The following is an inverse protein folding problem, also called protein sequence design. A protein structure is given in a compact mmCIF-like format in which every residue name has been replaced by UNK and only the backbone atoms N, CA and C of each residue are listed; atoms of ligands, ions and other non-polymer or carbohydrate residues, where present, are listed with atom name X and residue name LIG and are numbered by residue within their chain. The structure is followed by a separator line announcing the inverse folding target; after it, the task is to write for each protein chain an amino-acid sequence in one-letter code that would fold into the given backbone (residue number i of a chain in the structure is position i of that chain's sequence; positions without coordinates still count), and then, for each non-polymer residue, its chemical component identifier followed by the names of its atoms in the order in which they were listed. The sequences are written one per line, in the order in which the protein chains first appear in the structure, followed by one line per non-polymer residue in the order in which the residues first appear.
data_IF_135589422450
#
_entry.id   IF_135589422450
#
_cell.length_a   1.000
_cell.length_b   1.000
_cell.length_c   1.000
_cell.angle_alpha   90.00
_cell.angle_beta   90.00
_cell.angle_gamma   90.00
#
_symmetry.space_group_name_H-M   'P 1'
#
loop_
_entity.id
_entity.type
_entity.pdbx_description
1 polymer ?
#
# COMPACT_ATOMS: atom_id res chain seq x y z
N UNK A 1 31.09 22.52 5.46
CA UNK A 1 31.63 21.17 4.86
C UNK A 1 31.13 21.16 3.51
N UNK A 2 32.20 20.07 2.06
CA UNK A 2 31.61 20.26 1.00
C UNK A 2 30.65 19.39 0.77
N UNK A 3 29.97 19.22 -0.33
CA UNK A 3 28.92 18.92 -0.77
C UNK A 3 28.98 16.76 -0.66
N UNK A 4 30.25 16.51 -0.87
CA UNK A 4 30.20 15.03 -0.36
C UNK A 4 29.79 14.44 1.21
N UNK A 5 31.11 15.20 1.55
CA UNK A 5 30.65 15.34 2.92
C UNK A 5 29.58 15.21 3.78
N UNK A 6 28.37 16.10 2.93
CA UNK A 6 27.38 16.14 3.41
C UNK A 6 25.85 15.91 3.42
N UNK A 7 26.44 15.12 2.24
CA UNK A 7 25.57 14.04 1.46
C UNK A 7 25.48 12.70 2.26
N UNK A 8 26.65 12.55 2.80
CA UNK A 8 27.06 11.29 3.47
C UNK A 8 26.33 10.95 4.66
N UNK A 9 26.86 12.43 5.65
CA UNK A 9 25.83 12.56 6.72
C UNK A 9 24.48 12.35 6.93
N UNK A 10 23.99 13.80 5.82
CA UNK A 10 22.53 13.25 5.63
C UNK A 10 22.04 11.92 5.80
N UNK A 11 22.72 11.09 4.84
CA UNK A 11 22.49 9.72 4.62
C UNK A 11 22.41 9.14 5.94
N UNK A 12 23.27 8.93 6.85
CA UNK A 12 23.20 8.89 8.58
C UNK A 12 22.02 8.91 9.21
N UNK A 13 21.47 10.22 8.61
CA UNK A 13 20.71 11.16 9.73
C UNK A 13 19.04 10.24 9.39
N UNK A 14 19.42 10.28 8.21
CA UNK A 14 17.97 9.70 7.20
C UNK A 14 17.34 8.54 7.75
N UNK A 15 18.09 7.34 8.08
CA UNK A 15 18.64 5.87 8.54
C UNK A 15 17.76 6.07 10.15
N UNK A 16 18.22 7.09 10.67
CA UNK A 16 17.80 7.39 11.82
C UNK A 16 16.51 7.52 12.01
N UNK A 17 16.06 8.44 11.50
CA UNK A 17 14.77 8.92 11.43
C UNK A 17 13.79 7.96 10.94
N UNK A 18 14.20 6.87 10.00
CA UNK A 18 13.43 5.88 9.72
C UNK A 18 12.98 5.18 10.85
N UNK A 19 13.62 4.07 11.49
CA UNK A 19 13.90 4.25 12.99
C UNK A 19 13.22 4.51 13.75
N UNK A 20 13.81 5.77 14.11
CA UNK A 20 12.65 6.30 15.38
C UNK A 20 11.19 6.36 14.91
N UNK A 21 10.84 7.08 13.17
CA UNK A 21 9.12 6.37 13.11
C UNK A 21 8.46 5.61 12.82
N UNK A 22 9.49 4.35 12.23
CA UNK A 22 8.80 2.89 12.50
C UNK A 22 8.55 2.72 13.98
N UNK A 23 9.38 3.19 15.01
CA UNK A 23 9.29 2.75 16.46
C UNK A 23 8.32 3.56 17.25
N UNK A 24 8.01 5.13 17.08
CA UNK A 24 7.11 6.00 17.45
C UNK A 24 6.10 5.38 16.84
N UNK A 25 5.28 5.33 15.65
CA UNK A 25 4.77 5.00 14.96
C UNK A 25 3.74 3.45 15.73
N UNK A 26 4.76 2.57 15.41
CA UNK A 26 4.15 1.43 16.78
C UNK A 26 3.61 1.91 17.89
N UNK A 27 4.35 2.71 19.00
CA UNK A 27 3.65 2.93 20.02
C UNK A 27 2.21 4.00 19.39
N UNK A 28 2.27 4.91 18.29
CA UNK A 28 0.95 5.57 18.64
C UNK A 28 -0.14 4.89 18.35
N UNK A 29 0.04 3.79 17.18
CA UNK A 29 -1.13 2.66 17.05
C UNK A 29 -1.18 1.76 17.92
N UNK A 30 -0.49 1.47 19.29
CA UNK A 30 -1.16 0.80 20.18
C UNK A 30 -1.18 1.18 21.20
N UNK A 31 -1.26 2.88 21.53
CA UNK A 31 -1.14 3.56 22.59
C UNK A 31 -2.16 4.86 22.12
N UNK A 32 -3.76 5.07 22.64
CA UNK A 32 -4.26 5.89 22.56
C UNK A 32 -3.98 7.27 22.54
N UNK A 33 -3.48 7.58 23.83
CA UNK A 33 -3.34 8.59 24.94
C UNK A 33 -1.29 9.06 24.44
N UNK A 34 -0.42 8.03 23.29
CA UNK A 34 0.50 8.57 23.07
C UNK A 34 0.20 8.79 21.25
N UNK A 35 -0.96 8.83 20.48
CA UNK A 35 -1.20 9.21 19.34
C UNK A 35 -1.07 10.70 19.33
N UNK A 36 -1.85 11.41 20.07
CA UNK A 36 -1.99 12.72 19.88
C UNK A 36 -0.81 13.49 20.13
N UNK A 37 -0.38 12.94 21.08
CA UNK A 37 1.18 13.66 21.42
C UNK A 37 2.27 13.30 20.42
N UNK A 38 2.48 12.42 19.99
CA UNK A 38 3.38 11.76 18.94
C UNK A 38 3.35 11.92 17.68
N UNK A 39 1.69 12.45 17.49
CA UNK A 39 1.73 12.76 16.02
C UNK A 39 2.17 13.68 15.61
N UNK A 40 3.02 15.38 16.28
CA UNK A 40 3.49 16.27 15.89
C UNK A 40 4.86 15.95 15.94
N UNK A 41 5.38 15.12 16.40
CA UNK A 41 6.46 14.51 16.63
C UNK A 41 7.27 13.38 15.19
N UNK A 42 5.86 12.57 15.65
CA UNK A 42 5.89 11.52 13.88
C UNK A 42 6.01 12.67 12.41
N UNK A 43 5.29 13.62 12.52
CA UNK A 43 4.59 14.55 11.73
C UNK A 43 6.32 15.55 11.15
N UNK A 44 6.60 16.04 12.08
CA UNK A 44 8.00 16.45 12.24
C UNK A 44 9.71 16.10 11.49
N UNK A 45 9.11 14.27 11.94
CA UNK A 45 10.22 13.33 12.15
C UNK A 45 10.17 13.01 10.64
N UNK A 46 9.32 12.58 9.69
CA UNK A 46 8.94 12.67 8.72
C UNK A 46 9.25 13.60 7.95
N UNK A 47 8.72 14.91 7.92
CA UNK A 47 8.66 16.16 7.22
C UNK A 47 10.51 16.27 7.51
N UNK A 48 11.06 16.17 8.45
CA UNK A 48 12.45 16.45 8.13
C UNK A 48 13.50 14.77 7.34
N UNK A 49 13.34 14.54 7.29
CA UNK A 49 13.82 12.62 6.34
C UNK A 49 13.60 13.26 5.15
N UNK A 50 12.06 13.66 4.54
CA UNK A 50 12.12 14.42 3.39
C UNK A 50 12.79 15.31 2.76
N UNK A 51 12.88 16.14 3.90
CA UNK A 51 13.89 17.69 3.10
C UNK A 51 15.20 16.97 3.01
N UNK A 52 16.08 16.47 3.84
CA UNK A 52 16.98 15.93 4.24
C UNK A 52 17.56 14.94 2.87
N UNK A 53 16.30 14.69 2.42
CA UNK A 53 16.33 13.57 0.77
C UNK A 53 16.68 14.50 0.06
N UNK A 54 15.58 15.46 0.06
CA UNK A 54 16.11 16.47 -1.25
C UNK A 54 17.58 17.23 -0.97
N UNK A 55 17.87 17.29 0.15
CA UNK A 55 19.42 18.16 0.18
C UNK A 55 20.15 17.06 -0.05
N UNK A 56 20.17 15.62 0.29
CA UNK A 56 21.29 14.77 -0.62
C UNK A 56 21.07 14.82 -1.76
N UNK A 57 20.36 14.73 -2.41
CA UNK A 57 20.07 14.97 -3.81
C UNK A 57 21.07 15.89 -4.46
N UNK A 58 20.43 17.00 -4.17
CA UNK A 58 21.13 18.19 -4.68
C UNK A 58 22.34 18.34 -4.25
N UNK A 59 22.99 17.86 -3.09
CA UNK A 59 24.22 18.28 -2.97
C UNK A 59 25.22 17.41 -4.04
N UNK A 60 24.49 15.48 -4.08
CA UNK A 60 25.14 14.69 -5.29
C UNK A 60 25.28 15.46 -6.32
N UNK A 61 24.40 16.26 -6.88
CA UNK A 61 24.20 17.21 -7.79
C UNK A 61 25.12 18.06 -8.06
N UNK A 62 25.23 18.88 -7.04
CA UNK A 62 26.83 20.01 -6.72
C UNK A 62 27.70 19.46 -7.28
N UNK A 63 28.12 17.95 -6.15
CA UNK A 63 29.48 17.06 -6.35
C UNK A 63 29.74 17.17 -8.44
N UNK A 64 29.01 17.09 -9.32
CA UNK A 64 28.90 17.16 -10.60
C UNK A 64 28.90 18.77 -11.67
N UNK A 65 29.31 19.40 -10.57
CA UNK A 65 29.04 20.96 -10.95
C UNK A 65 30.26 21.50 -10.84
N UNK A 66 30.96 22.73 -11.00
CA UNK A 66 31.85 23.95 -10.43
C UNK A 66 31.78 23.86 -9.07
N UNK A 67 30.28 23.89 -8.41
CA UNK A 67 30.54 24.18 -6.88
C UNK A 67 30.73 23.13 -6.27
N UNK A 68 31.41 21.99 -6.40
CA UNK A 68 31.83 20.83 -5.60
C UNK A 68 32.67 21.48 -4.52
N UNK A 69 33.47 22.55 -4.57
CA UNK A 69 34.26 22.96 -3.22
C UNK A 69 33.06 23.85 -2.59
N UNK A 70 31.95 24.01 -2.61
CA UNK A 70 31.08 24.96 -1.93
C UNK A 70 30.33 24.63 -0.19
N UNK A 71 31.73 25.57 0.49
CA UNK A 71 31.52 25.26 1.64
C UNK A 71 30.18 25.53 2.35
N UNK A 72 29.15 24.18 2.50
CA UNK A 72 28.26 24.78 2.99
C UNK A 72 27.97 24.76 4.92
N UNK A 73 27.63 25.48 5.46
CA UNK A 73 27.62 26.12 7.23
C UNK A 73 25.86 24.78 7.63
N UNK A 74 26.40 23.81 8.63
CA UNK A 74 24.62 23.50 8.90
C UNK A 74 25.67 22.82 10.48
N UNK A 75 25.60 22.82 11.49
CA UNK A 75 25.58 22.19 12.81
C UNK A 75 25.08 20.93 12.68
N UNK A 76 25.61 20.35 12.01
CA UNK A 76 25.61 18.94 12.34
C UNK A 76 25.62 18.61 13.55
N UNK A 77 26.15 18.29 14.50
CA UNK A 77 26.45 18.35 16.11
C UNK A 77 25.41 18.27 16.45
N UNK A 78 24.97 19.72 16.58
CA UNK A 78 23.92 19.33 17.37
C UNK A 78 22.43 18.68 16.83
N UNK A 79 22.55 18.70 15.16
CA UNK A 79 21.25 17.71 14.79
C UNK A 79 21.33 16.53 14.94
N UNK A 80 22.88 15.93 14.97
CA UNK A 80 23.40 14.26 15.49
C UNK A 80 22.99 14.16 16.93
N UNK A 81 23.20 14.84 17.62
CA UNK A 81 22.77 14.99 19.33
C UNK A 81 21.37 14.63 19.26
N UNK A 82 20.61 15.46 18.60
CA UNK A 82 19.10 15.58 18.93
C UNK A 82 18.61 14.42 18.29
N UNK A 83 19.08 14.27 16.93
CA UNK A 83 18.53 12.53 16.48
C UNK A 83 19.15 11.60 17.28
N UNK A 84 19.74 11.30 18.04
CA UNK A 84 20.32 10.69 19.00
C UNK A 84 19.45 10.50 20.39
N UNK A 85 19.33 11.93 20.49
CA UNK A 85 18.42 11.66 21.66
C UNK A 85 16.53 11.06 21.35
N UNK A 86 16.25 11.66 20.21
CA UNK A 86 15.37 11.17 19.35
C UNK A 86 14.88 9.05 19.79
N UNK A 87 16.01 9.11 18.59
CA UNK A 87 16.21 7.32 19.12
C UNK A 87 16.28 6.61 20.38
N UNK A 88 17.05 7.19 20.70
CA UNK A 88 16.76 7.02 22.59
C UNK A 88 15.40 7.02 23.16
N UNK A 89 14.56 8.15 22.64
CA UNK A 89 13.27 8.17 23.39
C UNK A 89 12.69 6.98 22.53
N UNK A 90 12.77 6.95 21.59
CA UNK A 90 12.00 5.82 21.14
C UNK A 90 12.02 4.92 21.14
N UNK A 91 13.34 4.60 21.91
CA UNK A 91 13.67 2.70 22.19
C UNK A 91 13.27 3.01 23.45
N UNK A 92 13.07 3.77 24.35
CA UNK A 92 12.84 4.15 25.45
C UNK A 92 11.22 3.82 25.74
N UNK A 93 10.70 4.28 25.34
CA UNK A 93 8.79 4.35 24.95
C UNK A 93 9.24 2.94 24.52
N UNK A 94 9.23 2.29 23.43
CA UNK A 94 9.04 0.87 23.05
C UNK A 94 9.11 -0.02 24.46
N UNK A 95 10.27 0.05 25.44
CA UNK A 95 11.24 -0.61 25.87
C UNK A 95 11.67 -2.12 25.59
N UNK A 96 12.44 -2.70 26.59
CA UNK A 96 13.44 -3.57 26.68
C UNK A 96 12.87 -5.04 26.17
N UNK A 97 11.47 -5.22 26.65
CA UNK A 97 10.84 -6.38 25.74
C UNK A 97 8.99 -5.73 25.89
N UNK A 98 9.02 -5.56 24.64
CA UNK A 98 7.09 -5.01 23.99
C UNK A 98 6.85 -6.29 24.15
N UNK A 99 5.74 -6.57 25.10
CA UNK A 99 5.08 -7.40 25.22
C UNK A 99 3.44 -7.24 26.25
N UNK A 100 3.05 -5.81 26.88
CA UNK A 100 2.21 -5.88 27.53
C UNK A 100 2.01 -4.08 27.71
N UNK A 101 0.88 -3.87 27.20
CA UNK A 101 0.00 -2.07 26.77
C UNK A 101 0.42 -1.43 28.07
N UNK A 102 -0.24 -2.08 29.11
CA UNK A 102 -0.12 -1.25 30.39
C UNK A 102 1.11 -1.06 30.69
N UNK A 103 2.51 -1.54 30.47
CA UNK A 103 3.55 -1.28 30.82
C UNK A 103 4.09 0.13 29.73
N UNK A 104 3.45 -0.15 28.89
CA UNK A 104 3.83 1.19 27.92
C UNK A 104 2.95 2.57 28.21
N UNK A 105 2.05 2.26 28.76
CA UNK A 105 0.86 3.12 28.84
C UNK A 105 1.33 4.04 30.31
N UNK A 106 1.94 3.10 31.44
CA UNK A 106 2.55 3.76 32.56
C UNK A 106 3.71 4.86 32.16
N UNK A 107 4.37 3.92 31.33
CA UNK A 107 5.90 4.86 31.09
C UNK A 107 5.63 5.96 30.37
N UNK A 108 4.33 6.23 29.22
CA UNK A 108 4.29 7.34 28.59
C UNK A 108 3.90 8.65 29.40
N UNK A 109 3.09 8.52 30.54
CA UNK A 109 2.47 9.51 31.04
C UNK A 109 3.64 10.34 31.47
N UNK A 110 4.93 9.62 31.83
CA UNK A 110 6.26 10.42 31.86
C UNK A 110 7.20 10.73 31.13
N UNK A 111 6.98 10.84 29.85
CA UNK A 111 7.49 10.83 28.56
C UNK A 111 6.67 12.07 27.74
N UNK A 112 5.26 12.45 27.88
CA UNK A 112 4.75 13.43 27.50
C UNK A 112 5.70 15.30 27.65
N UNK A 113 6.17 15.18 28.84
CA UNK A 113 7.15 16.25 28.69
C UNK A 113 8.59 16.35 27.43
N UNK A 114 8.59 16.00 27.45
CA UNK A 114 10.00 15.11 26.73
C UNK A 114 9.92 15.50 24.74
N UNK A 115 8.18 14.76 24.70
CA UNK A 115 7.65 15.11 23.41
C UNK A 115 7.68 16.25 22.49
N UNK A 116 7.35 17.32 23.88
CA UNK A 116 7.83 18.87 23.52
C UNK A 116 8.76 19.43 23.16
N UNK A 117 9.45 19.07 23.82
CA UNK A 117 11.33 19.42 23.82
C UNK A 117 11.58 18.74 22.34
N UNK A 118 11.41 17.77 22.40
CA UNK A 118 12.08 16.97 21.01
C UNK A 118 11.03 17.66 19.55
N UNK A 119 10.06 18.26 19.69
CA UNK A 119 9.75 18.65 18.40
C UNK A 119 9.68 19.82 18.68
N UNK A 120 10.04 20.64 19.28
CA UNK A 120 11.32 22.25 18.97
C UNK A 120 11.58 21.95 18.69
N UNK A 121 12.76 21.13 19.09
CA UNK A 121 13.96 20.91 18.25
C UNK A 121 14.25 20.48 16.89
N UNK A 122 12.89 19.75 16.62
CA UNK A 122 13.15 19.50 14.97
C UNK A 122 12.70 20.41 14.31
N UNK A 123 11.48 20.92 14.80
CA UNK A 123 11.23 22.38 14.31
C UNK A 123 12.61 23.81 13.71
N UNK A 124 12.97 23.31 14.93
CA UNK A 124 14.50 24.29 14.25
C UNK A 124 15.56 23.51 13.84
N UNK A 125 15.57 21.93 13.71
CA UNK A 125 16.10 21.68 12.61
C UNK A 125 15.77 21.39 11.40
N UNK A 126 14.30 21.49 11.08
CA UNK A 126 13.55 21.74 9.90
C UNK A 126 13.79 22.93 9.29
N UNK A 127 14.12 24.26 9.72
CA UNK A 127 14.58 25.82 9.36
C UNK A 127 15.93 25.71 9.04
N UNK A 128 16.79 25.14 9.53
CA UNK A 128 18.60 25.43 9.45
C UNK A 128 18.37 24.13 7.97
N UNK A 129 17.68 23.16 8.00
CA UNK A 129 17.88 22.42 6.62
C UNK A 129 17.35 22.62 5.52
N UNK A 130 16.02 23.80 5.70
CA UNK A 130 15.73 24.07 4.54
C UNK A 130 16.63 25.91 4.02
N UNK A 131 16.72 26.35 5.13
CA UNK A 131 17.71 27.69 4.40
C UNK A 131 18.99 26.89 3.86
N UNK A 132 19.92 26.04 4.10
CA UNK A 132 20.89 25.09 3.54
C UNK A 132 20.35 24.93 2.25
N UNK A 133 19.35 23.95 2.09
CA UNK A 133 18.84 23.86 0.88
C UNK A 133 18.65 24.88 0.10
N UNK A 134 17.51 25.98 0.66
CA UNK A 134 17.55 27.43 -0.53
C UNK A 134 19.05 27.92 -0.80
N UNK A 135 20.19 27.87 0.06
CA UNK A 135 21.11 28.41 -0.74
C UNK A 135 21.98 27.77 -1.20
N UNK A 136 21.58 26.13 -1.48
CA UNK A 136 22.08 25.70 -2.24
C UNK A 136 21.89 25.68 -3.68
N UNK A 137 20.46 25.69 -3.88
CA UNK A 137 19.59 25.57 -4.63
C UNK A 137 19.93 26.92 -5.39
N UNK A 138 20.19 27.83 -5.23
CA UNK A 138 19.89 29.31 -5.74
C UNK A 138 21.24 29.86 -5.66
N UNK A 139 22.07 29.18 -5.19
CA UNK A 139 23.60 30.17 -5.28
C UNK A 139 24.30 29.00 -6.49
N UNK A 140 23.26 27.60 -6.97
CA UNK A 140 24.16 26.90 -7.80
C UNK A 140 23.71 27.07 -9.19
N UNK A 141 21.85 27.66 -9.15
CA UNK A 141 21.44 28.49 -10.32
C UNK A 141 20.65 26.83 -10.29
N UNK A 142 20.90 25.82 -10.09
CA UNK A 142 20.29 24.88 -10.22
C UNK A 142 18.55 24.38 -10.23
N UNK A 143 18.30 25.24 -9.48
CA UNK A 143 16.53 24.91 -9.30
C UNK A 143 16.36 26.82 -8.85
N UNK A 144 14.79 26.93 -9.36
CA UNK A 144 14.53 28.37 -8.94
C UNK A 144 13.87 28.43 -7.59
N UNK A 145 13.93 29.61 -7.11
CA UNK A 145 12.97 29.63 -5.68
C UNK A 145 11.85 28.77 -5.67
N UNK A 146 11.20 29.04 -6.64
CA UNK A 146 9.79 28.51 -6.61
C UNK A 146 9.69 27.34 -6.97
N UNK A 147 10.04 26.73 -7.63
CA UNK A 147 10.85 25.16 -7.38
C UNK A 147 11.06 24.83 -6.25
N UNK A 148 11.98 25.45 -5.43
CA UNK A 148 12.50 24.87 -3.96
C UNK A 148 11.38 24.47 -3.32
N UNK A 149 10.17 25.48 -2.88
CA UNK A 149 8.99 25.91 -2.39
C UNK A 149 8.21 24.92 -2.80
N UNK A 150 8.45 24.38 -4.06
CA UNK A 150 7.12 23.84 -4.32
C UNK A 150 7.70 22.10 -4.22
N UNK A 151 9.17 22.02 -3.99
CA UNK A 151 9.48 20.97 -3.88
C UNK A 151 9.66 20.42 -1.93
N UNK A 152 9.70 21.84 -1.09
CA UNK A 152 9.48 21.69 0.10
C UNK A 152 7.67 21.92 0.86
N UNK A 153 7.09 22.20 -0.26
CA UNK A 153 5.44 22.10 -0.14
C UNK A 153 5.61 20.38 0.02
N UNK A 154 5.52 19.53 -1.48
CA UNK A 154 5.66 18.43 -1.48
C UNK A 154 5.70 17.64 -0.26
N UNK A 155 7.10 17.54 0.97
CA UNK A 155 7.74 17.25 1.57
C UNK A 155 7.04 17.18 2.73
N UNK A 156 6.04 18.61 3.10
CA UNK A 156 5.28 18.84 3.94
C UNK A 156 3.79 17.72 3.62
N UNK A 157 3.29 18.19 2.57
CA UNK A 157 1.90 17.10 1.90
C UNK A 157 2.32 15.82 2.57
N UNK A 158 3.48 15.36 1.85
CA UNK A 158 3.54 13.61 2.08
C UNK A 158 3.93 13.04 3.63
N UNK A 159 4.11 14.36 4.72
CA UNK A 159 4.36 13.84 5.80
C UNK A 159 3.12 14.27 7.23
N UNK A 160 1.88 14.56 6.27
CA UNK A 160 0.67 14.64 7.00
C UNK A 160 0.14 12.75 6.59
N UNK A 161 -0.10 12.77 8.56
CA UNK A 161 -0.71 11.87 8.93
C UNK A 161 -2.29 11.43 8.53
N UNK A 162 -2.62 9.87 7.85
CA UNK A 162 -3.72 9.66 7.08
C UNK A 162 -3.88 8.57 8.03
N UNK A 163 -5.27 8.72 7.79
CA UNK A 163 -5.81 7.07 8.49
C UNK A 163 -6.45 6.67 7.24
N UNK A 164 -5.69 5.29 7.40
CA UNK A 164 -6.45 4.49 6.22
C UNK A 164 -7.48 3.80 6.20
N UNK A 165 -8.45 3.35 5.52
CA UNK A 165 -9.61 3.00 5.50
C UNK A 165 -11.07 4.06 5.54
N UNK A 166 -10.47 4.92 5.84
CA UNK A 166 -11.73 5.93 6.15
C UNK A 166 -12.11 6.28 4.77
N UNK A 167 -11.64 6.13 3.94
CA UNK A 167 -12.27 6.12 2.72
C UNK A 167 -13.16 5.31 1.71
N UNK A 168 -13.32 3.95 2.55
CA UNK A 168 -13.77 3.03 2.32
C UNK A 168 -15.19 2.42 2.67
N UNK A 169 -16.30 2.75 1.68
CA UNK A 169 -17.76 2.34 1.93
C UNK A 169 -17.69 0.53 1.29
N UNK A 170 -17.41 0.00 2.47
CA UNK A 170 -18.22 -1.38 1.96
C UNK A 170 -19.62 -0.89 1.86
N UNK A 171 -19.72 -1.74 0.75
CA UNK A 171 -21.46 -1.71 0.24
C UNK A 171 -22.15 -2.72 0.86
N UNK A 172 -23.02 -2.86 1.37
CA UNK A 172 -24.26 -3.91 1.94
C UNK A 172 -25.19 -4.41 0.61
N UNK A 173 -24.53 -5.56 -0.04
CA UNK A 173 -26.01 -6.45 -0.36
C UNK A 173 -27.71 -6.21 0.28
N UNK A 174 -28.45 -5.30 -0.50
CA UNK A 174 -29.63 -5.53 -0.18
C UNK A 174 -30.25 -4.60 1.01
N UNK A 175 -30.35 -3.21 0.11
CA UNK A 175 -31.72 -2.46 0.31
C UNK A 175 -31.32 -0.67 -0.23
N UNK A 176 -31.94 -0.09 -1.23
CA UNK A 176 -31.45 0.72 -1.90
C UNK A 176 -31.53 2.13 -0.56
N UNK A 177 -30.98 2.29 -0.22
CA UNK A 177 -31.26 4.09 0.25
C UNK A 177 -30.03 5.19 -0.44
N UNK A 178 -30.74 5.64 -1.41
CA UNK A 178 -30.08 6.51 -2.32
C UNK A 178 -29.95 7.14 -1.06
N UNK A 179 -28.66 7.88 -0.86
CA UNK A 179 -28.46 8.77 0.10
C UNK A 179 -27.86 9.53 -1.34
N UNK A 180 -28.19 10.55 -1.61
CA UNK A 180 -28.12 11.32 -2.51
C UNK A 180 -27.10 12.81 -1.93
N UNK A 181 -25.98 12.33 -1.51
CA UNK A 181 -24.69 13.56 -1.33
C UNK A 181 -23.17 13.13 -2.14
N UNK A 182 -22.80 13.84 -3.02
CA UNK A 182 -21.46 14.01 -3.88
C UNK A 182 -20.65 12.17 -4.24
N UNK A 183 -20.15 12.79 -5.50
CA UNK A 183 -19.77 11.90 -6.19
C UNK A 183 -18.04 11.97 -6.10
N UNK A 184 -17.70 11.68 -5.19
CA UNK A 184 -16.04 11.26 -4.99
C UNK A 184 -15.68 9.86 -4.20
N UNK A 185 -16.43 9.29 -4.45
CA UNK A 185 -16.10 7.45 -3.06
C UNK A 185 -15.21 6.38 -4.27
N UNK A 186 -14.05 6.21 -4.05
CA UNK A 186 -13.72 5.10 -5.11
C UNK A 186 -13.69 3.99 -4.27
N UNK A 187 -14.59 3.13 -4.84
CA UNK A 187 -15.21 1.83 -4.71
C UNK A 187 -13.53 0.84 -4.81
N UNK A 188 -13.09 0.74 -4.10
CA UNK A 188 -12.22 -0.41 -3.39
C UNK A 188 -11.97 -1.49 -4.49
N UNK A 189 -10.57 -1.69 -5.37
CA UNK A 189 -10.78 -2.71 -6.04
C UNK A 189 -10.59 -4.36 -5.25
N UNK A 190 -11.39 -4.93 -5.90
CA UNK A 190 -11.76 -6.19 -5.16
C UNK A 190 -10.92 -7.70 -5.64
N UNK A 191 -10.10 -8.22 -5.00
CA UNK A 191 -10.16 -9.66 -4.81
C UNK A 191 -10.56 -10.74 -4.61
N UNK A 192 -10.82 -11.41 -5.76
CA UNK A 192 -12.31 -12.27 -5.85
C UNK A 192 -11.70 -13.39 -5.61
N UNK A 193 -11.91 -13.88 -3.85
CA UNK A 193 -11.33 -15.30 -3.84
C UNK A 193 -12.32 -16.43 -3.42
N UNK A 194 -13.79 -15.64 -4.13
CA UNK A 194 -14.65 -16.98 -4.50
C UNK A 194 -14.75 -17.42 -6.00
N UNK A 195 -14.18 -18.48 -6.25
CA UNK A 195 -13.92 -18.68 -7.36
C UNK A 195 -14.90 -20.29 -7.58
N UNK A 196 -15.31 -20.79 -6.70
CA UNK A 196 -16.25 -21.69 -6.77
C UNK A 196 -17.77 -21.63 -7.38
N UNK A 197 -18.52 -22.33 -7.50
CA UNK A 197 -19.82 -22.44 -7.57
C UNK A 197 -20.81 -22.38 -7.03
N UNK A 198 -20.96 -23.04 -5.89
CA UNK A 198 -21.17 -23.65 -4.51
C UNK A 198 -22.07 -22.12 -3.99
N UNK A 199 -22.32 -22.66 -3.49
CA UNK A 199 -23.45 -21.79 -2.54
C UNK A 199 -23.35 -20.14 -2.96
N UNK A 200 -23.90 -20.07 -4.35
CA UNK A 200 -23.90 -18.48 -5.20
C UNK A 200 -25.07 -18.50 -5.81
N UNK A 201 -26.05 -17.46 -5.69
CA UNK A 201 -26.99 -17.04 -6.52
C UNK A 201 -26.89 -17.36 -8.35
N UNK A 202 -27.91 -18.57 -8.50
CA UNK A 202 -27.62 -19.07 -10.72
C UNK A 202 -27.43 -18.00 -11.05
N UNK A 203 -27.95 -16.88 -10.85
CA UNK A 203 -27.96 -15.47 -11.83
C UNK A 203 -26.69 -15.03 -12.01
N UNK A 204 -25.63 -15.09 -10.66
CA UNK A 204 -24.59 -14.88 -10.61
C UNK A 204 -23.22 -15.60 -11.23
N UNK A 205 -24.04 -16.47 -11.01
CA UNK A 205 -22.99 -18.02 -11.70
C UNK A 205 -23.25 -18.13 -13.07
N UNK A 206 -24.27 -18.07 -13.45
CA UNK A 206 -24.63 -17.90 -14.62
C UNK A 206 -23.72 -16.29 -15.72
N UNK A 207 -23.84 -15.10 -15.47
CA UNK A 207 -23.29 -14.35 -15.75
C UNK A 207 -22.28 -14.29 -15.52
N UNK A 208 -21.19 -14.76 -14.35
CA UNK A 208 -19.69 -14.92 -14.21
C UNK A 208 -19.20 -15.95 -15.40
N UNK A 209 -20.30 -16.80 -15.75
CA UNK A 209 -19.57 -18.01 -16.62
C UNK A 209 -19.80 -17.38 -17.90
N UNK A 210 -20.45 -16.40 -18.24
CA UNK A 210 -20.85 -15.53 -19.62
C UNK A 210 -19.25 -14.42 -19.80
N UNK A 211 -18.84 -14.32 -18.75
CA UNK A 211 -17.70 -13.05 -18.87
C UNK A 211 -16.80 -13.90 -18.93
N UNK A 212 -16.23 -15.14 -18.55
CA UNK A 212 -15.23 -15.91 -18.85
C UNK A 212 -15.41 -16.63 -20.39
N UNK A 213 -16.41 -17.51 -20.72
CA UNK A 213 -16.54 -17.25 -21.76
C UNK A 213 -16.28 -16.30 -22.81
N UNK A 214 -17.13 -15.02 -22.82
CA UNK A 214 -16.42 -14.12 -23.51
C UNK A 214 -15.45 -13.08 -23.67
N UNK A 215 -14.40 -13.85 -22.47
CA UNK A 215 -12.96 -13.63 -22.48
C UNK A 215 -12.33 -14.74 -23.22
N UNK A 216 -12.82 -16.05 -23.04
CA UNK A 216 -12.31 -16.93 -23.55
C UNK A 216 -12.56 -16.86 -25.42
N UNK A 217 -13.73 -16.27 -25.84
CA UNK A 217 -13.81 -15.91 -27.41
C UNK A 217 -13.32 -14.64 -27.94
N UNK A 218 -12.71 -13.86 -27.30
CA UNK A 218 -12.34 -12.63 -27.91
C UNK A 218 -13.31 -11.63 -27.86
N UNK A 219 -15.10 -12.07 -27.01
CA UNK A 219 -15.60 -11.18 -27.34
C UNK A 219 -15.75 -9.80 -26.57
N UNK A 220 -14.43 -9.04 -27.29
CA UNK A 220 -14.72 -8.07 -25.98
C UNK A 220 -15.83 -7.14 -25.46
N UNK A 221 -16.11 -6.77 -26.63
CA UNK A 221 -18.04 -6.10 -26.23
C UNK A 221 -18.71 -6.77 -25.06
N UNK A 222 -18.99 -8.02 -25.84
CA UNK A 222 -19.94 -8.50 -24.77
C UNK A 222 -19.35 -8.61 -23.03
N UNK A 223 -18.01 -8.74 -23.00
CA UNK A 223 -17.37 -8.81 -22.03
C UNK A 223 -17.36 -7.39 -21.25
N UNK A 224 -16.84 -6.52 -22.04
CA UNK A 224 -16.98 -5.25 -21.39
C UNK A 224 -18.44 -4.81 -21.14
N UNK A 225 -19.53 -4.87 -21.60
CA UNK A 225 -20.97 -5.34 -20.99
C UNK A 225 -21.44 -5.98 -19.50
N UNK A 226 -20.74 -7.22 -19.79
CA UNK A 226 -20.82 -7.90 -18.56
C UNK A 226 -20.37 -7.19 -17.09
N UNK A 227 -18.97 -7.05 -17.77
CA UNK A 227 -18.05 -6.03 -16.42
C UNK A 227 -18.93 -5.07 -16.25
N UNK A 228 -20.13 -4.25 -16.80
CA UNK A 228 -20.86 -3.06 -16.04
C UNK A 228 -21.73 -3.23 -15.63
N UNK A 229 -22.48 -4.63 -16.11
CA UNK A 229 -23.60 -5.19 -15.42
C UNK A 229 -23.20 -5.77 -14.26
N UNK A 230 -21.87 -6.82 -14.01
CA UNK A 230 -21.51 -7.24 -12.59
C UNK A 230 -21.36 -6.20 -11.56
N UNK A 231 -20.88 -4.92 -12.44
CA UNK A 231 -20.96 -3.53 -11.07
C UNK A 231 -22.08 -2.82 -11.10
N UNK A 232 -23.24 -2.77 -11.77
CA UNK A 232 -24.59 -2.22 -11.49
C UNK A 232 -25.86 -3.23 -10.32
N UNK A 233 -25.05 -4.55 -10.68
CA UNK A 233 -26.08 -5.55 -10.46
C UNK A 233 -25.45 -6.04 -8.62
N UNK A 234 -24.20 -6.33 -9.12
CA UNK A 234 -23.52 -7.00 -7.13
C UNK A 234 -22.62 -6.11 -6.56
N UNK A 235 -22.47 -4.77 -7.54
CA UNK A 235 -21.65 -3.55 -6.86
C UNK A 235 -20.14 -4.23 -6.48
N UNK A 236 -19.36 -5.09 -7.43
CA UNK A 236 -18.79 -6.02 -7.60
C UNK A 236 -17.66 -5.41 -8.68
N UNK A 237 -16.29 -5.42 -9.10
CA UNK A 237 -15.72 -5.15 -9.92
C UNK A 237 -15.29 -6.65 -10.32
N UNK A 238 -15.25 -6.91 -11.76
CA UNK A 238 -14.88 -8.73 -12.18
C UNK A 238 -14.12 -8.67 -13.05
N UNK A 239 -13.48 -7.37 -13.13
CA UNK A 239 -12.40 -7.27 -13.88
C UNK A 239 -10.97 -8.29 -14.04
N UNK A 240 -10.61 -8.47 -12.84
CA UNK A 240 -10.02 -9.42 -12.76
C UNK A 240 -10.39 -10.93 -12.02
N UNK A 241 -11.82 -10.81 -12.56
CA UNK A 241 -12.10 -12.37 -12.30
C UNK A 241 -12.10 -13.49 -12.64
N UNK A 242 -11.55 -14.53 -12.18
CA UNK A 242 -10.86 -15.90 -12.98
C UNK A 242 -12.19 -16.60 -12.92
N UNK A 243 -12.26 -18.06 -13.69
CA UNK A 243 -13.09 -18.62 -14.69
C UNK A 243 -14.17 -19.54 -13.09
N UNK A 244 -14.91 -19.76 -12.65
CA UNK A 244 -15.71 -20.15 -11.84
C UNK A 244 -16.12 -21.99 -12.11
N UNK A 245 -15.74 -22.71 -11.47
CA UNK A 245 -15.62 -23.86 -11.12
C UNK A 245 -16.21 -24.89 -10.07
N UNK A 246 -16.29 -26.03 -10.44
CA UNK A 246 -16.90 -26.80 -9.28
C UNK A 246 -15.73 -26.77 -8.29
N UNK A 247 -16.50 -26.97 -6.48
CA UNK A 247 -15.90 -27.20 -5.40
C UNK A 247 -14.08 -28.39 -5.80
N UNK A 248 -14.55 -29.47 -6.79
CA UNK A 248 -14.27 -30.73 -7.18
C UNK A 248 -13.03 -30.20 -8.04
N UNK A 249 -13.07 -29.17 -9.36
CA UNK A 249 -12.53 -29.03 -9.92
C UNK A 249 -11.68 -27.36 -9.63
N UNK A 250 -11.73 -27.19 -8.20
CA UNK A 250 -11.05 -25.99 -7.77
C UNK A 250 -9.65 -26.19 -8.16
N UNK A 251 -8.84 -27.35 -7.83
CA UNK A 251 -7.80 -27.36 -7.72
C UNK A 251 -7.00 -27.62 -9.18
N UNK A 252 -7.85 -27.40 -10.00
CA UNK A 252 -7.12 -27.44 -11.57
C UNK A 252 -7.80 -26.15 -12.63
N UNK A 253 -7.56 -25.69 -11.18
CA UNK A 253 -7.97 -23.71 -11.84
C UNK A 253 -6.78 -22.91 -12.42
N UNK A 254 -7.07 -22.83 -13.44
CA UNK A 254 -5.81 -21.82 -14.43
C UNK A 254 -5.54 -20.70 -14.13
N UNK A 255 -6.34 -19.95 -13.13
CA UNK A 255 -6.38 -18.53 -13.16
C UNK A 255 -6.13 -17.53 -13.89
N UNK A 256 -6.60 -17.14 -15.17
CA UNK A 256 -6.93 -16.91 -15.83
C UNK A 256 -7.98 -16.05 -16.16
N UNK A 257 -7.11 -14.81 -15.71
CA UNK A 257 -8.10 -13.43 -15.83
C UNK A 257 -8.55 -12.35 -17.38
N UNK A 258 -9.17 -12.01 -17.27
CA UNK A 258 -9.81 -11.54 -19.01
C UNK A 258 -8.46 -10.67 -19.47
N UNK A 259 -7.51 -9.82 -18.68
CA UNK A 259 -6.08 -9.50 -19.03
C UNK A 259 -5.39 -10.95 -19.98
N UNK A 260 -5.60 -11.64 -19.18
CA UNK A 260 -4.88 -12.74 -19.53
C UNK A 260 -5.03 -13.04 -20.98
N UNK A 261 -6.35 -13.43 -21.35
CA UNK A 261 -7.19 -13.94 -22.43
C UNK A 261 -6.78 -12.67 -23.53
N UNK A 262 -7.18 -11.59 -22.96
CA UNK A 262 -6.91 -10.42 -24.13
C UNK A 262 -5.27 -10.43 -24.58
N UNK A 263 -4.33 -10.76 -23.58
CA UNK A 263 -2.54 -11.15 -23.95
C UNK A 263 -2.76 -11.79 -25.27
N UNK A 264 -3.29 -13.19 -24.79
CA UNK A 264 -3.25 -14.40 -25.47
C UNK A 264 -3.88 -14.42 -26.92
N UNK A 265 -5.17 -13.55 -26.95
CA UNK A 265 -6.09 -13.12 -28.06
C UNK A 265 -5.49 -11.77 -29.12
N UNK A 266 -4.12 -11.25 -28.71
CA UNK A 266 -3.81 -10.22 -28.98
C UNK A 266 -5.01 -9.32 -29.26
N UNK A 267 -5.58 -8.87 -27.71
CA UNK A 267 -7.00 -7.78 -28.13
C UNK A 267 -6.07 -6.22 -28.50
N UNK A 268 -7.04 -5.57 -29.51
CA UNK A 268 -6.46 -4.45 -29.77
C UNK A 268 -6.54 -4.07 -28.21
N UNK A 269 -5.59 -2.60 -28.34
CA UNK A 269 -4.66 -1.86 -27.46
C UNK A 269 -5.65 -1.23 -26.47
N UNK A 270 -6.67 -0.57 -27.40
CA UNK A 270 -8.23 -0.01 -26.82
C UNK A 270 -8.86 -1.02 -25.68
N UNK A 271 -9.16 -2.27 -26.39
CA UNK A 271 -9.48 -3.01 -25.33
C UNK A 271 -8.82 -3.53 -23.94
N UNK A 272 -7.42 -3.68 -24.38
CA UNK A 272 -6.33 -4.07 -23.26
C UNK A 272 -6.29 -2.51 -22.29
N UNK A 273 -6.11 -1.67 -22.66
CA UNK A 273 -6.29 -0.30 -22.29
C UNK A 273 -7.88 -0.02 -21.14
N UNK A 274 -8.64 -0.03 -21.69
CA UNK A 274 -9.99 -0.32 -21.22
C UNK A 274 -10.28 -1.14 -19.78
N UNK A 275 -9.56 -2.29 -20.21
CA UNK A 275 -9.41 -3.47 -18.93
C UNK A 275 -8.63 -2.95 -18.08
N UNK A 276 -7.86 -2.30 -18.30
CA UNK A 276 -7.03 -1.33 -17.41
C UNK A 276 -7.51 -0.40 -16.66
N UNK A 277 -7.77 0.77 -17.26
CA UNK A 277 -8.75 1.71 -16.93
C UNK A 277 -9.94 1.01 -16.09
N UNK A 278 -10.45 -0.04 -16.35
CA UNK A 278 -11.15 -0.81 -15.00
C UNK A 278 -11.21 -1.61 -13.79
N UNK A 279 -9.80 -1.30 -13.87
CA UNK A 279 -8.69 -2.23 -12.34
C UNK A 279 -8.31 -3.73 -12.61
N UNK A 280 -7.94 -3.91 -14.16
CA UNK A 280 -7.22 -4.91 -14.17
C UNK A 280 -5.81 -4.87 -13.42
N UNK A 281 -5.30 -6.11 -13.11
CA UNK A 281 -3.86 -6.13 -12.68
C UNK A 281 -3.20 -6.43 -13.58
N UNK A 282 -1.65 -6.54 -13.37
CA UNK A 282 -0.78 -6.76 -14.90
C UNK A 282 -0.04 -8.00 -14.21
N UNK A 283 0.15 -7.91 -12.56
CA UNK A 283 1.08 -8.77 -11.66
C UNK A 283 0.83 -9.87 -11.41
N UNK A 284 -0.94 -10.46 -11.59
CA UNK A 284 -1.21 -11.43 -11.64
C UNK A 284 -0.76 -12.65 -12.14
N UNK A 285 0.03 -13.57 -11.83
CA UNK A 285 0.27 -14.81 -12.72
C UNK A 285 -0.70 -16.36 -12.63
N UNK A 286 -0.71 -16.63 -14.18
CA UNK A 286 -2.28 -18.01 -13.69
C UNK A 286 -1.25 -18.78 -12.97
N UNK A 287 -2.04 -20.06 -12.41
CA UNK A 287 -1.43 -21.16 -11.98
C UNK A 287 -1.12 -22.02 -12.57
N UNK A 288 -1.81 -22.37 -14.16
CA UNK A 288 -1.52 -23.36 -14.78
C UNK A 288 -1.68 -22.58 -16.41
N UNK A 289 -0.14 -23.51 -17.24
CA UNK A 289 -0.39 -22.88 -18.67
C UNK A 289 0.53 -24.29 -19.36
N UNK A 290 0.20 -24.13 -20.48
CA UNK A 290 0.64 -25.47 -21.49
C UNK A 290 2.03 -24.41 -22.06
N UNK A 291 2.20 -24.02 -21.75
CA UNK A 291 3.23 -22.87 -22.15
C UNK A 291 4.71 -23.03 -21.85
N UNK A 292 5.94 -21.89 -22.04
CA UNK A 292 6.98 -21.81 -21.72
C UNK A 292 7.31 -22.03 -19.94
N UNK A 293 6.16 -21.40 -19.31
CA UNK A 293 5.93 -21.14 -18.05
C UNK A 293 4.84 -21.85 -17.47
N UNK A 294 4.84 -22.52 -16.55
CA UNK A 294 3.44 -23.14 -15.89
C UNK A 294 2.45 -21.66 -15.51
N UNK A 295 3.53 -20.80 -14.80
CA UNK A 295 2.46 -19.58 -14.73
C UNK A 295 3.56 -18.30 -14.74
N UNK A 296 2.22 -17.29 -16.04
CA UNK A 296 2.89 -16.34 -16.96
C UNK A 296 1.55 -15.12 -16.21
N UNK A 297 2.29 -14.12 -16.41
CA UNK A 297 1.26 -12.83 -16.49
C UNK A 297 1.08 -12.65 -17.87
N UNK A 298 0.08 -11.89 -18.07
CA UNK A 298 -0.04 -10.91 -19.21
C UNK A 298 0.59 -10.89 -20.33
N UNK A 299 2.05 -9.75 -19.56
CA UNK A 299 2.94 -9.63 -20.47
C UNK A 299 3.94 -10.44 -20.68
N UNK A 300 4.24 -11.29 -19.91
CA UNK A 300 4.72 -13.02 -20.20
C UNK A 300 3.86 -13.61 -21.68
N UNK A 301 2.70 -13.96 -21.57
CA UNK A 301 2.22 -14.39 -22.40
C UNK A 301 1.85 -13.38 -23.75
N UNK A 302 2.12 -12.00 -23.68
CA UNK A 302 2.25 -11.21 -24.57
C UNK A 302 3.72 -11.58 -25.56
N UNK A 303 4.65 -11.65 -24.62
CA UNK A 303 5.86 -12.32 -25.03
C UNK A 303 5.72 -13.65 -26.09
N UNK A 304 4.63 -14.49 -25.29
CA UNK A 304 4.84 -15.74 -25.85
C UNK A 304 4.11 -15.73 -27.11
N UNK A 305 3.42 -14.78 -26.88
CA UNK A 305 2.62 -14.72 -28.57
C UNK A 305 2.60 -13.96 -29.68
N UNK A 306 4.20 -13.37 -29.47
CA UNK A 306 5.15 -12.00 -30.01
C UNK A 306 3.64 -11.14 -30.37
N UNK A 307 3.10 -10.70 -29.41
CA UNK A 307 2.01 -9.02 -29.67
C UNK A 307 2.95 -8.41 -29.55
N UNK A 308 4.04 -7.49 -29.79
CA UNK A 308 4.79 -6.55 -29.54
C UNK A 308 3.88 -5.21 -28.96
N UNK A 309 2.93 -5.09 -30.13
CA UNK A 309 1.85 -3.79 -29.63
C UNK A 309 1.30 -3.98 -28.56
N UNK A 310 1.29 -5.01 -27.27
CA UNK A 310 0.84 -5.02 -26.38
C UNK A 310 1.78 -4.56 -25.02
N UNK A 311 3.14 -4.98 -25.52
CA UNK A 311 4.04 -4.76 -24.43
C UNK A 311 4.58 -3.45 -23.45
N UNK A 312 4.22 -2.43 -23.82
CA UNK A 312 4.27 -1.28 -23.50
C UNK A 312 3.23 -1.39 -22.38
N UNK A 313 1.66 -1.58 -22.43
CA UNK A 313 0.48 -1.26 -22.21
C UNK A 313 0.51 -2.61 -20.88
N UNK A 314 1.16 -3.72 -21.32
CA UNK A 314 1.05 -4.36 -20.29
C UNK A 314 2.70 -4.80 -19.18
N UNK A 315 3.19 -4.09 -19.34
CA UNK A 315 4.14 -3.53 -18.80
C UNK A 315 3.38 -3.11 -16.95
N UNK A 316 4.28 -4.04 -16.53
CA UNK A 316 3.65 -3.59 -14.57
C UNK A 316 3.91 -2.13 -14.45
N UNK A 317 3.34 -1.21 -13.63
CA UNK A 317 3.68 -0.07 -13.35
C UNK A 317 3.61 0.18 -11.47
N UNK A 318 4.67 -0.25 -11.11
CA UNK A 318 5.56 -0.87 -10.26
C UNK A 318 5.47 0.98 -9.27
N UNK A 319 4.05 1.16 -8.36
CA UNK A 319 4.67 2.13 -7.73
C UNK A 319 4.80 2.28 -6.30
N UNK A 320 4.59 0.54 -5.44
CA UNK A 320 5.64 0.72 -4.04
C UNK A 320 6.38 -0.84 -4.62
N UNK A 321 7.85 -0.17 -4.46
CA UNK A 321 8.58 -1.07 -4.70
C UNK A 321 9.16 -2.22 -3.54
N UNK A 322 8.87 -3.31 -2.97
CA UNK A 322 8.77 -4.03 -2.34
C UNK A 322 9.35 -5.05 -2.80
N UNK A 323 10.83 -5.82 -1.85
CA UNK A 323 11.40 -6.82 -2.04
C UNK A 323 10.46 -8.01 -2.09
N UNK A 324 10.48 -9.33 -3.57
CA UNK A 324 9.94 -10.12 -3.68
C UNK A 324 9.53 -11.25 -2.66
N UNK A 325 11.54 -11.18 -1.68
CA UNK A 325 10.89 -12.03 -0.69
C UNK A 325 9.94 -11.34 0.46
N UNK A 326 10.44 -10.17 0.90
CA UNK A 326 9.71 -9.62 1.42
C UNK A 326 8.09 -9.78 1.47
N UNK A 327 7.51 -9.27 0.21
CA UNK A 327 6.08 -9.79 -0.05
C UNK A 327 5.51 -11.27 0.51
N UNK A 328 6.60 -12.02 -0.55
CA UNK A 328 6.28 -13.33 -0.09
C UNK A 328 5.74 -13.93 1.18
N UNK A 329 6.77 -12.99 2.21
CA UNK A 329 6.75 -13.90 3.91
C UNK A 329 5.20 -12.45 4.11
N UNK A 330 5.45 -11.23 3.70
CA UNK A 330 3.95 -10.54 4.54
C UNK A 330 2.44 -11.34 3.81
N UNK A 331 2.37 -12.04 2.77
CA UNK A 331 1.66 -12.77 2.22
C UNK A 331 1.31 -13.46 2.97
N UNK A 332 2.38 -14.52 3.25
CA UNK A 332 2.08 -16.11 4.05
C UNK A 332 1.84 -15.84 5.35
N UNK A 333 2.33 -14.75 6.04
CA UNK A 333 1.58 -14.16 7.67
C UNK A 333 -0.12 -13.47 7.49
N UNK A 334 -0.31 -13.08 5.99
CA UNK A 334 -1.57 -12.43 5.79
C UNK A 334 -3.15 -13.66 5.64
N UNK A 335 -2.11 -14.53 5.25
CA UNK A 335 -3.00 -15.84 4.73
C UNK A 335 -2.84 -16.81 6.11
N UNK A 336 -1.93 -16.21 7.10
CA UNK A 336 -1.90 -17.54 7.88
C UNK A 336 -2.99 -16.56 9.16
N UNK A 337 -2.93 -14.98 9.01
CA UNK A 337 -4.14 -14.42 10.23
C UNK A 337 -5.87 -15.32 9.32
N UNK A 338 -5.70 -14.86 8.02
CA UNK A 338 -7.16 -14.91 7.43
C UNK A 338 -7.28 -16.50 7.43
N UNK A 339 -6.36 -17.65 7.81
CA UNK A 339 -6.71 -18.91 8.10
C UNK A 339 -7.21 -19.26 9.81
N UNK A 340 -6.54 -18.00 10.46
CA UNK A 340 -6.79 -18.58 12.03
C UNK A 340 -8.13 -18.11 12.23
N UNK A 341 -8.36 -17.08 11.56
CA UNK A 341 -9.85 -16.20 11.71
C UNK A 341 -11.11 -17.00 11.25
N UNK A 342 -10.90 -17.68 9.73
CA UNK A 342 -12.17 -18.47 9.52
C UNK A 342 -12.17 -19.77 9.44
N UNK A 343 -10.71 -20.40 9.68
CA UNK A 343 -10.66 -21.94 9.88
C UNK A 343 -11.61 -22.76 9.12
N UNK A 344 -12.17 -23.66 9.06
CA UNK A 344 -12.69 -24.56 8.01
C UNK A 344 -13.18 -23.97 6.82
N UNK A 345 -13.43 -22.73 6.80
CA UNK A 345 -14.71 -22.10 5.78
C UNK A 345 -13.78 -21.76 4.65
N UNK A 346 -11.92 -21.53 4.74
CA UNK A 346 -11.12 -21.66 3.64
C UNK A 346 -11.09 -22.50 2.90
N UNK A 347 -10.89 -23.50 3.65
CA UNK A 347 -10.77 -25.13 2.88
C UNK A 347 -12.05 -25.59 2.02
N UNK A 348 -13.13 -25.44 3.28
CA UNK A 348 -14.58 -25.65 2.30
C UNK A 348 -14.53 -24.81 1.21
N UNK A 349 -14.86 -23.72 1.36
CA UNK A 349 -14.86 -22.92 -0.20
C UNK A 349 -13.77 -22.83 -1.11
N UNK A 350 -12.67 -23.21 -0.36
CA UNK A 350 -11.20 -23.43 -1.56
C UNK A 350 -11.08 -21.47 -2.17
N UNK A 351 -11.31 -21.29 -1.22
CA UNK A 351 -10.82 -19.60 -0.83
C UNK A 351 -9.78 -19.06 -1.61
N UNK A 352 -9.65 -18.43 -2.79
CA UNK A 352 -8.40 -18.13 -3.40
C UNK A 352 -8.11 -16.86 -2.78
N UNK A 353 -6.88 -17.35 -2.21
CA UNK A 353 -6.52 -15.94 -1.04
C UNK A 353 -5.57 -15.01 -1.72
N UNK A 354 -5.49 -13.73 -1.44
CA UNK A 354 -5.01 -12.83 -1.87
C UNK A 354 -3.46 -12.46 -2.22
N UNK A 355 -3.27 -11.85 -3.24
CA UNK A 355 -1.68 -12.08 -4.08
C UNK A 355 -1.53 -10.74 -3.80
N UNK A 356 -0.19 -10.71 -2.84
CA UNK A 356 -0.19 -9.49 -2.59
C UNK A 356 0.96 -8.60 -3.73
N UNK A 357 1.62 -9.48 -4.84
CA UNK A 357 2.53 -8.72 -5.88
C UNK A 357 1.44 -7.35 -7.05
N UNK A 358 0.04 -7.20 -6.73
CA UNK A 358 -0.92 -6.44 -6.90
C UNK A 358 -1.22 -5.38 -6.20
N UNK A 359 -0.91 -5.19 -5.15
CA UNK A 359 -0.63 -3.92 -4.26
C UNK A 359 0.20 -3.20 -4.70
N UNK A 360 1.32 -3.85 -5.31
CA UNK A 360 2.96 -2.65 -5.98
C UNK A 360 2.46 -1.94 -7.05
N UNK A 361 1.57 -2.61 -7.69
CA UNK A 361 0.77 -1.46 -8.95
C UNK A 361 -0.25 -0.40 -8.55
N UNK A 362 -0.84 -0.55 -6.99
CA UNK A 362 -1.58 0.56 -6.78
C UNK A 362 -1.23 1.80 -6.27
N UNK A 363 -1.88 2.66 -6.28
CA UNK A 363 -1.25 4.06 -5.96
C UNK A 363 -1.79 4.27 -4.13
N UNK A 364 -2.61 4.52 -3.72
CA UNK A 364 -3.12 4.58 -2.33
C UNK A 364 -4.69 3.85 -1.74
N UNK A 365 -4.74 3.50 -2.67
CA UNK A 365 -6.18 2.75 -2.55
C UNK A 365 -6.06 1.29 -2.15
N UNK A 366 -6.91 0.70 -0.94
CA UNK A 366 -7.04 -0.53 -0.47
C UNK A 366 -7.37 -1.53 -1.43
N UNK A 367 -7.12 -2.38 -1.47
CA UNK A 367 -7.73 -3.74 -1.89
C UNK A 367 -8.88 -4.42 -0.65
N UNK A 368 -10.02 -4.87 -1.20
CA UNK A 368 -10.87 -5.73 -0.27
C UNK A 368 -10.83 -7.22 -1.05
N UNK A 369 -10.81 -7.65 0.06
CA UNK A 369 -11.12 -9.15 0.27
C UNK A 369 -11.95 -9.38 0.45
N UNK A 370 -13.67 -9.86 -0.30
CA UNK A 370 -15.14 -9.88 0.37
C UNK A 370 -14.82 -11.47 0.73
N UNK A 371 -15.23 -11.55 1.77
CA UNK A 371 -16.13 -13.21 2.77
C UNK A 371 -17.42 -13.29 2.41
N UNK A 372 -17.79 -13.91 1.71
CA UNK A 372 -19.59 -14.50 1.72
C UNK A 372 -19.71 -15.47 2.64
N UNK A 373 -20.09 -14.73 3.71
CA UNK A 373 -20.50 -15.44 5.14
C UNK A 373 -22.20 -15.22 5.32
N UNK A 374 -22.62 -15.68 6.81
CA UNK A 374 -24.14 -15.26 7.07
C UNK A 374 -23.81 -13.74 7.54
N UNK A 375 -23.01 -13.33 7.54
CA UNK A 375 -22.84 -11.77 8.21
C UNK A 375 -22.61 -10.73 6.77
N UNK A 376 -23.41 -9.76 6.67
CA UNK A 376 -23.16 -9.03 5.81
C UNK A 376 -21.95 -8.12 5.80
N UNK A 377 -21.25 -7.51 4.59
CA UNK A 377 -19.68 -7.56 4.24
C UNK A 377 -19.05 -8.01 5.40
N UNK A 378 -18.76 -9.16 5.50
CA UNK A 378 -17.69 -9.53 5.88
C UNK A 378 -16.43 -9.57 4.87
N UNK A 379 -15.22 -9.70 5.63
CA UNK A 379 -14.04 -9.37 4.74
C UNK A 379 -12.67 -8.39 5.48
N UNK A 380 -11.55 -8.43 4.36
CA UNK A 380 -10.85 -7.87 4.87
C UNK A 380 -10.31 -6.60 3.74
N UNK A 381 -10.62 -5.19 4.30
CA UNK A 381 -9.41 -4.09 4.01
C UNK A 381 -8.02 -4.36 4.01
N UNK A 382 -7.46 -4.31 2.45
CA UNK A 382 -5.42 -4.33 3.30
C UNK A 382 -4.65 -3.68 2.07
N UNK A 383 -3.60 -2.82 2.23
CA UNK A 383 -2.80 -2.17 1.69
C UNK A 383 -1.54 -2.21 2.39
N UNK A 384 -0.71 -2.07 1.20
CA UNK A 384 1.18 -1.69 1.76
C UNK A 384 0.84 -0.18 2.54
N UNK A 385 1.98 -0.49 3.55
CA UNK A 385 2.47 0.66 4.03
C UNK A 385 4.01 0.60 4.18
N UNK A 386 4.55 0.89 3.28
CA UNK A 386 6.23 0.76 2.99
C UNK A 386 6.16 -0.24 2.80
N UNK A 387 7.22 -1.11 4.20
CA UNK A 387 7.45 -2.89 3.75
C UNK A 387 6.58 -3.48 4.73
N UNK A 388 5.56 -3.05 5.43
CA UNK A 388 4.50 -3.47 6.08
C UNK A 388 3.60 -3.67 5.29
N UNK A 389 2.47 -4.78 5.82
CA UNK A 389 0.83 -4.65 5.55
C UNK A 389 0.48 -4.61 6.35
N UNK A 390 -0.96 -3.34 6.28
CA UNK A 390 -1.43 -2.79 6.96
C UNK A 390 -3.45 -3.82 6.70
N UNK A 391 -4.09 -4.32 7.65
CA UNK A 391 -5.00 -4.93 7.38
C UNK A 391 -5.79 -4.73 8.22
N UNK A 392 -7.24 -4.75 7.64
CA UNK A 392 -8.31 -4.41 8.72
C UNK A 392 -9.65 -4.92 8.55
N UNK A 393 -9.90 -5.98 9.12
CA UNK A 393 -10.98 -7.06 9.08
C UNK A 393 -11.94 -6.15 9.34
N UNK A 394 -13.17 -6.84 8.78
CA UNK A 394 -14.78 -6.01 9.05
C UNK A 394 -15.90 -7.42 9.00
N UNK A 395 -16.71 -7.52 10.39
CA UNK A 395 -17.87 -8.56 10.32
C UNK A 395 -16.94 -9.76 10.22
N UNK A 396 -15.64 -10.18 10.18
CA UNK A 396 -15.39 -11.78 10.42
C UNK A 396 -15.45 -12.31 11.81
N UNK A 397 -15.35 -11.25 12.96
CA UNK A 397 -15.22 -12.18 13.85
C UNK A 397 -17.14 -12.12 14.97
N UNK A 398 -17.58 -11.03 14.04
CA UNK A 398 -18.75 -10.75 14.82
C UNK A 398 -19.54 -9.75 14.52
N UNK A 399 -20.84 -9.31 13.94
CA UNK A 399 -21.97 -8.21 13.92
C UNK A 399 -21.46 -7.22 13.91
N UNK A 400 -20.83 -6.18 13.20
CA UNK A 400 -20.45 -4.82 13.84
C UNK A 400 -18.72 -5.06 14.27
N UNK A 401 -18.12 -6.16 14.42
CA UNK A 401 -16.73 -5.78 15.28
C UNK A 401 -15.13 -5.92 13.94
N UNK A 402 -14.74 -4.74 14.37
CA UNK A 402 -13.62 -4.66 13.19
C UNK A 402 -12.61 -4.67 14.00
N UNK A 403 -11.06 -5.33 13.33
CA UNK A 403 -9.84 -5.39 14.01
C UNK A 403 -9.03 -4.94 13.06
N UNK A 404 -7.95 -4.31 13.37
CA UNK A 404 -7.08 -3.60 12.55
C UNK A 404 -5.64 -4.37 12.89
N UNK A 405 -4.77 -4.99 11.69
CA UNK A 405 -3.68 -6.03 12.06
C UNK A 405 -2.56 -4.85 11.42
N UNK A 406 -1.48 -5.12 11.63
CA UNK A 406 -0.15 -5.05 11.09
C UNK A 406 0.35 -5.96 11.21
N UNK A 407 0.97 -6.13 9.84
CA UNK A 407 1.73 -7.39 9.66
C UNK A 407 3.21 -7.64 8.98
N UNK A 408 4.10 -7.63 9.49
CA UNK A 408 5.35 -7.45 8.91
C UNK A 408 6.33 -8.48 8.62
N UNK A 409 7.55 -8.70 8.37
CA UNK A 409 7.91 -9.91 7.71
C UNK A 409 8.12 -10.96 8.43
N UNK A 410 8.21 -10.54 10.36
CA UNK A 410 8.78 -11.47 11.25
C UNK A 410 6.76 -12.16 12.05
N UNK A 411 6.35 -10.93 12.38
CA UNK A 411 5.29 -11.08 12.91
C UNK A 411 3.94 -10.28 13.14
N UNK A 412 2.84 -11.00 13.11
CA UNK A 412 1.16 -10.44 13.05
C UNK A 412 0.58 -9.63 14.27
N UNK A 413 0.24 -8.62 14.87
CA UNK A 413 -0.40 -8.37 15.43
C UNK A 413 -1.28 -7.18 15.30
N UNK A 414 -2.81 -6.95 16.33
CA UNK A 414 -3.36 -6.22 16.06
C UNK A 414 -3.23 -4.59 17.46
N UNK A 415 -3.74 -3.63 16.26
CA UNK A 415 -3.25 -2.42 16.65
C UNK A 415 -4.73 -1.76 16.53
N UNK A 416 -4.77 -0.39 17.97
CA UNK A 416 -5.70 0.22 17.93
C UNK A 416 -6.10 0.72 16.52
N UNK A 417 -5.47 1.77 16.50
CA UNK A 417 -5.94 2.38 15.09
C UNK A 417 -4.39 2.57 14.21
N UNK A 418 -4.43 2.33 13.06
CA UNK A 418 -3.46 2.64 11.82
C UNK A 418 -3.11 3.93 11.56
N UNK A 419 -1.77 4.35 11.33
CA UNK A 419 -1.76 5.72 10.85
C UNK A 419 -0.90 5.49 9.39
N UNK A 420 -1.02 6.19 9.04
CA UNK A 420 -0.01 6.51 7.54
C UNK A 420 0.59 7.51 6.88
N UNK A 421 1.65 7.50 6.24
CA UNK A 421 2.27 8.98 5.71
C UNK A 421 1.77 9.27 4.52
N UNK A 422 1.36 10.53 3.94
CA UNK A 422 1.11 10.42 2.61
C UNK A 422 2.09 10.19 1.34
N UNK A 423 1.93 9.55 0.33
CA UNK A 423 2.55 9.31 -0.75
C UNK A 423 3.14 10.26 -1.88
#
# INVERSE_FOLDING_TARGET
MDPVTLATLVGSSIYSLIDVVKLLKGVAETVKDAREDLGELLRRSERTRNILELLRITSRELDKTRFRDMNLAMDLTKFEQTMKQLLNFARDVVGKKAKVGLAVRLNWVTKKSEVKVLSDRMAEHEREILDVLMIVNTASTLRTQSEVERMAQRAVDRSELQRPFDRLTITVDSVQTKSEETDDFTSARTWLGYNTIEDLPEDYVILRKELSDAAYWGEWNKLLNILKEGRERYNESWVNAVRMKTREQANNMSFWAPLHQAAYWRAPVDVVRKLIDLGASRTPRSRWSDYTYLDMTPLELAHEFEASELYDILSPVIRHPVPTETLALLETQFHSLIRADLGAHVENHRLYLPVLEVLTELRDEPMWFPIKSTLSAAGYAYQLDGRDLLVRSFNVHGTNEQRTYRITEEECFEIDEALMFGA
#
